data_IF_543364935625
#
_entry.id   IF_543364935625
#
_cell.length_a   1.000
_cell.length_b   1.000
_cell.length_c   1.000
_cell.angle_alpha   90.00
_cell.angle_beta   90.00
_cell.angle_gamma   90.00
#
_symmetry.space_group_name_H-M   'P 1'
#
loop_
_entity.id
_entity.type
_entity.pdbx_description
1 polymer ?
#
# COMPACT_ATOMS: atom_id res chain seq x y z
N UNK A 1 21.54 -5.31 12.07
CA UNK A 1 20.65 -4.94 12.53
C UNK A 1 19.98 -3.61 11.49
N UNK A 2 19.24 -3.76 10.76
CA UNK A 2 18.75 -2.53 9.97
C UNK A 2 17.62 -1.96 11.04
N UNK A 3 17.59 -0.64 10.99
CA UNK A 3 16.78 -0.04 12.08
C UNK A 3 16.10 1.35 10.86
N UNK A 4 14.66 0.83 11.16
CA UNK A 4 13.92 2.00 10.18
C UNK A 4 12.76 3.50 11.41
N UNK A 5 13.81 4.56 11.48
CA UNK A 5 13.09 5.28 11.64
C UNK A 5 12.14 6.07 11.23
N UNK A 6 10.85 6.49 11.38
CA UNK A 6 10.21 6.93 10.65
C UNK A 6 9.26 8.32 11.38
N UNK A 7 8.87 9.63 10.92
CA UNK A 7 7.85 10.39 11.62
C UNK A 7 8.75 11.70 11.58
N UNK A 8 8.17 12.78 12.54
CA UNK A 8 8.96 13.81 12.31
C UNK A 8 10.20 14.25 12.79
N UNK A 9 10.40 13.23 13.72
CA UNK A 9 11.92 13.37 14.83
C UNK A 9 12.81 12.29 14.47
N UNK A 10 12.35 11.45 12.79
CA UNK A 10 13.03 10.41 12.68
C UNK A 10 14.95 10.61 12.36
N UNK A 11 15.44 11.37 11.71
CA UNK A 11 16.72 12.23 11.68
C UNK A 11 17.38 12.26 13.02
N UNK A 12 16.79 12.91 13.98
CA UNK A 12 17.38 13.12 15.26
C UNK A 12 17.24 12.17 16.04
N UNK A 13 16.68 11.22 15.84
CA UNK A 13 16.15 9.85 16.61
C UNK A 13 17.10 8.82 15.89
N UNK A 14 17.92 9.16 14.54
CA UNK A 14 19.13 8.30 14.09
C UNK A 14 20.01 8.70 14.14
N UNK A 15 20.23 10.04 14.07
CA UNK A 15 21.57 10.93 14.40
C UNK A 15 22.43 10.32 15.94
N UNK A 16 20.89 10.04 16.71
CA UNK A 16 21.77 9.64 18.43
C UNK A 16 22.18 8.50 18.21
N UNK A 17 21.49 7.37 17.22
CA UNK A 17 22.51 6.11 16.73
C UNK A 17 23.53 6.02 15.91
N UNK A 18 24.20 7.38 15.82
CA UNK A 18 24.97 7.43 14.92
C UNK A 18 25.29 7.74 13.59
N UNK A 19 23.84 7.78 12.96
CA UNK A 19 23.51 8.30 11.76
C UNK A 19 24.29 9.43 11.33
N UNK A 20 24.79 9.66 10.34
CA UNK A 20 25.33 10.87 9.69
C UNK A 20 24.49 11.08 8.27
N UNK A 21 23.38 12.20 8.36
CA UNK A 21 22.98 12.49 7.20
C UNK A 21 24.20 12.50 6.26
N UNK A 22 24.24 11.94 4.69
CA UNK A 22 24.66 12.45 3.67
C UNK A 22 23.88 13.48 3.06
N UNK A 23 24.72 14.44 3.10
CA UNK A 23 24.32 15.56 1.87
C UNK A 23 23.91 15.80 0.70
N UNK A 24 24.18 14.14 0.38
CA UNK A 24 23.94 14.18 -0.93
C UNK A 24 22.22 14.13 -0.67
N UNK A 25 21.52 14.71 -1.51
CA UNK A 25 19.91 14.85 -2.40
C UNK A 25 19.87 13.64 -2.80
N UNK A 26 19.50 12.35 -2.37
CA UNK A 26 19.46 11.25 -2.87
C UNK A 26 18.36 11.37 -3.91
N UNK A 27 18.85 11.44 -5.34
CA UNK A 27 17.64 11.58 -6.35
C UNK A 27 16.96 10.51 -5.90
N UNK A 28 15.43 10.26 -5.70
CA UNK A 28 14.88 9.07 -5.47
C UNK A 28 15.12 7.69 -6.46
N UNK A 29 16.10 6.50 -5.67
CA UNK A 29 16.40 5.72 -6.81
C UNK A 29 14.95 5.04 -7.00
N UNK A 30 14.35 5.43 -8.14
CA UNK A 30 13.78 4.58 -9.05
C UNK A 30 13.97 3.14 -9.18
N UNK A 31 12.90 2.18 -8.76
CA UNK A 31 13.57 0.84 -8.63
C UNK A 31 13.21 0.13 -10.05
N UNK A 32 14.35 -0.43 -9.99
CA UNK A 32 14.87 -1.03 -12.12
C UNK A 32 13.22 -2.32 -11.53
N UNK A 33 12.83 -2.55 -11.16
CA UNK A 33 11.82 -4.17 -10.85
C UNK A 33 10.34 -3.57 -11.06
N UNK A 34 9.50 -4.19 -11.85
CA UNK A 34 8.14 -4.07 -11.61
C UNK A 34 7.42 -5.10 -9.89
N UNK A 35 7.02 -4.07 -9.51
CA UNK A 35 6.14 -4.01 -8.25
C UNK A 35 4.87 -3.84 -8.36
N UNK A 36 4.15 -4.58 -6.88
CA UNK A 36 2.91 -4.62 -6.96
C UNK A 36 3.12 -3.30 -5.73
N UNK A 37 2.48 -2.29 -5.48
CA UNK A 37 2.44 -1.38 -4.15
C UNK A 37 0.50 -1.28 -3.82
N UNK A 38 0.77 -1.31 -2.70
CA UNK A 38 -0.89 -1.29 -2.29
C UNK A 38 -1.11 -0.04 -1.20
N UNK A 39 -2.31 0.48 -0.96
CA UNK A 39 -1.91 1.10 -0.14
C UNK A 39 -3.76 1.74 0.36
N UNK A 40 -4.15 2.05 1.30
CA UNK A 40 -5.76 1.91 1.68
C UNK A 40 -6.36 3.60 2.44
N UNK A 41 -7.99 3.91 1.87
CA UNK A 41 -8.28 5.41 1.94
C UNK A 41 -9.09 5.06 2.76
N UNK A 42 -9.82 5.85 3.83
CA UNK A 42 -11.40 5.90 4.49
C UNK A 42 -10.90 5.27 5.80
N UNK A 43 -9.95 5.33 6.54
CA UNK A 43 -9.25 4.47 7.71
C UNK A 43 -9.77 5.66 8.10
N UNK A 44 -10.54 5.52 9.26
CA UNK A 44 -10.93 6.75 10.34
C UNK A 44 -12.05 7.65 10.04
N UNK A 45 -12.62 7.10 8.97
CA UNK A 45 -13.75 8.19 8.06
C UNK A 45 -14.86 7.50 8.78
N UNK A 46 -15.56 8.21 9.64
CA UNK A 46 -17.26 7.67 10.16
C UNK A 46 -18.19 7.21 9.41
N UNK A 47 -18.22 7.84 8.12
CA UNK A 47 -19.14 7.79 7.06
C UNK A 47 -19.08 7.54 5.78
N UNK A 48 -17.52 7.12 5.41
CA UNK A 48 -17.04 6.58 4.65
C UNK A 48 -16.84 5.60 4.37
N UNK A 49 -16.75 4.50 3.43
CA UNK A 49 -15.93 3.09 3.16
C UNK A 49 -14.87 3.32 3.33
N UNK A 50 -14.06 2.22 3.50
CA UNK A 50 -12.56 2.11 3.09
C UNK A 50 -12.54 1.84 2.11
N UNK A 51 -11.84 1.73 1.38
CA UNK A 51 -10.60 1.39 -0.13
C UNK A 51 -9.80 1.05 -0.16
N UNK A 52 -8.73 -0.23 -0.40
CA UNK A 52 -7.77 -0.61 -0.71
C UNK A 52 -7.21 -0.60 -2.63
N UNK A 53 -6.51 -0.44 -2.69
CA UNK A 53 -6.21 -0.16 -4.16
C UNK A 53 -4.63 -1.03 -4.21
N UNK A 54 -4.58 -2.08 -4.94
CA UNK A 54 -3.37 -2.62 -5.24
C UNK A 54 -3.12 -2.66 -7.10
N UNK A 55 -1.61 -1.83 -7.14
CA UNK A 55 -1.21 -1.56 -8.42
C UNK A 55 -0.14 -1.81 -8.61
N UNK A 56 0.24 -2.73 -10.47
CA UNK A 56 1.40 -2.92 -10.60
C UNK A 56 1.85 -2.43 -11.77
N UNK A 57 2.96 -1.89 -11.03
CA UNK A 57 4.02 -0.84 -11.82
C UNK A 57 5.40 -1.66 -12.05
N UNK A 58 5.77 -1.28 -13.87
CA UNK A 58 6.73 -1.90 -13.93
C UNK A 58 7.91 -0.70 -13.77
N UNK A 59 9.16 -0.64 -14.55
CA UNK A 59 9.82 0.46 -14.97
C UNK A 59 9.41 0.95 -16.04
N UNK A 60 9.41 0.63 -17.04
CA UNK A 60 8.77 1.63 -18.28
C UNK A 60 7.89 2.21 -18.01
N UNK A 61 6.95 2.27 -17.31
CA UNK A 61 6.02 2.99 -16.79
C UNK A 61 6.72 4.72 -16.12
N UNK A 62 7.83 4.15 -15.45
CA UNK A 62 7.93 5.28 -14.56
C UNK A 62 7.89 6.71 -14.94
N UNK A 63 8.40 6.79 -16.59
CA UNK A 63 8.02 8.33 -16.86
C UNK A 63 6.99 8.58 -17.25
N UNK A 64 6.32 7.55 -17.94
CA UNK A 64 4.48 8.32 -17.64
C UNK A 64 4.20 8.30 -16.33
N UNK A 65 4.60 7.61 -15.51
CA UNK A 65 3.70 8.00 -14.02
C UNK A 65 4.74 9.42 -13.44
N UNK A 66 5.83 9.69 -13.62
CA UNK A 66 6.86 11.37 -13.73
C UNK A 66 5.88 12.48 -14.64
N UNK A 67 5.88 12.60 -15.45
CA UNK A 67 4.58 12.88 -16.32
C UNK A 67 3.97 13.75 -15.87
N UNK A 68 2.85 12.85 -15.08
CA UNK A 68 1.67 12.72 -14.84
C UNK A 68 1.59 13.46 -13.38
N UNK A 69 2.59 13.61 -12.72
CA UNK A 69 2.64 14.15 -11.42
C UNK A 69 2.22 13.24 -10.39
N UNK A 70 2.40 11.73 -10.76
CA UNK A 70 2.27 11.40 -9.52
C UNK A 70 2.91 11.22 -8.46
N UNK A 71 2.81 11.60 -6.76
CA UNK A 71 3.25 11.37 -6.25
C UNK A 71 2.34 11.67 -4.53
N UNK A 72 3.09 11.31 -3.81
CA UNK A 72 2.31 11.09 -2.21
C UNK A 72 0.60 11.85 -2.36
N UNK A 73 -0.14 10.92 -2.10
CA UNK A 73 -1.65 11.95 -2.39
C UNK A 73 -2.07 13.09 -1.41
N UNK A 74 -1.49 13.18 -0.56
CA UNK A 74 -1.29 14.19 0.83
C UNK A 74 -0.82 15.35 0.17
N UNK A 75 0.08 15.52 -0.85
CA UNK A 75 0.10 16.71 -1.83
C UNK A 75 -0.59 17.04 -2.84
N UNK A 76 -0.99 16.30 -3.19
CA UNK A 76 -2.13 16.69 -4.12
C UNK A 76 -3.22 16.86 -3.96
N UNK A 77 -3.88 18.29 -4.44
CA UNK A 77 -5.43 19.19 -4.80
C UNK A 77 -5.90 17.71 -5.60
N UNK A 78 -7.31 17.48 -5.10
CA UNK A 78 -8.34 16.78 -5.46
C UNK A 78 -8.84 17.20 -6.77
N UNK A 79 -8.30 17.73 -7.50
CA UNK A 79 -8.01 18.81 -8.72
C UNK A 79 -7.21 18.31 -9.91
N UNK A 80 -6.07 17.88 -9.48
CA UNK A 80 -5.53 17.03 -9.91
C UNK A 80 -5.25 15.44 -9.64
N UNK A 81 -5.28 14.75 -8.88
CA UNK A 81 -6.09 13.36 -8.39
C UNK A 81 -7.39 13.25 -9.27
N UNK A 82 -8.13 13.43 -9.66
CA UNK A 82 -9.31 13.53 -10.54
C UNK A 82 -8.99 13.74 -12.02
N UNK A 83 -7.76 14.59 -12.17
CA UNK A 83 -7.39 14.79 -13.61
C UNK A 83 -6.52 13.49 -13.94
N UNK A 84 -5.62 12.82 -13.16
CA UNK A 84 -4.64 11.91 -13.26
C UNK A 84 -5.84 10.62 -13.04
N UNK A 85 -6.01 10.08 -12.63
CA UNK A 85 -7.11 8.75 -12.35
C UNK A 85 -7.46 8.23 -13.21
N UNK A 86 -8.34 8.85 -14.51
CA UNK A 86 -8.58 8.23 -15.55
C UNK A 86 -7.88 7.59 -16.05
N UNK A 87 -6.33 8.17 -16.10
CA UNK A 87 -5.35 7.75 -16.67
C UNK A 87 -4.58 7.09 -16.26
N UNK A 88 -4.25 7.28 -15.01
CA UNK A 88 -3.92 5.65 -14.48
C UNK A 88 -4.65 3.97 -14.72
N UNK A 89 -6.00 4.73 -14.19
CA UNK A 89 -6.83 3.61 -14.88
C UNK A 89 -6.72 2.73 -15.71
N UNK A 90 -6.42 3.25 -16.73
CA UNK A 90 -6.10 3.05 -18.74
C UNK A 90 -4.47 2.65 -18.57
N UNK A 91 -3.54 2.75 -18.10
CA UNK A 91 -2.30 2.50 -18.34
C UNK A 91 -1.60 1.62 -17.41
N UNK A 92 -2.49 1.67 -16.06
CA UNK A 92 -1.62 1.06 -14.84
C UNK A 92 -2.60 -0.30 -14.34
N UNK A 93 -2.11 -1.82 -14.16
CA UNK A 93 -2.91 -3.02 -14.28
C UNK A 93 -3.01 -2.79 -12.47
N UNK A 94 -4.64 -2.75 -11.91
CA UNK A 94 -4.78 -2.57 -10.68
C UNK A 94 -6.37 -3.57 -10.02
N UNK A 95 -5.87 -3.44 -8.93
CA UNK A 95 -7.39 -4.00 -8.42
C UNK A 95 -7.91 -2.82 -7.62
N UNK A 96 -8.86 -2.69 -7.42
CA UNK A 96 -9.75 -1.83 -6.15
C UNK A 96 -10.98 -2.32 -5.64
N UNK A 97 -10.93 -2.45 -3.91
CA UNK A 97 -12.19 -3.18 -3.04
C UNK A 97 -12.55 -1.71 -2.63
N UNK A 98 -14.04 -2.24 -2.25
CA UNK A 98 -14.10 -1.31 -1.39
C UNK A 98 -15.12 -1.78 -0.15
N UNK A 99 -14.95 -1.59 0.74
CA UNK A 99 -16.04 -2.07 1.74
C UNK A 99 -16.49 -0.72 2.46
N UNK A 100 -18.12 -1.20 1.97
CA UNK A 100 -18.80 0.00 2.63
C UNK A 100 -19.00 0.23 4.61
N UNK A 101 -19.38 0.93 4.62
CA UNK A 101 -19.88 0.76 6.06
C UNK A 101 -20.57 -0.17 6.33
N UNK A 102 -21.80 -0.35 5.91
CA UNK A 102 -22.71 -1.29 5.90
C UNK A 102 -21.68 -2.82 6.13
N UNK A 103 -21.29 -3.07 5.25
CA UNK A 103 -20.65 -4.17 5.11
C UNK A 103 -19.16 -3.99 6.19
N UNK A 104 -18.37 -3.13 6.22
CA UNK A 104 -17.70 -2.91 7.43
C UNK A 104 -18.07 -3.56 9.05
N UNK A 105 -19.22 -2.85 9.25
CA UNK A 105 -19.97 -3.18 10.31
C UNK A 105 -20.17 -4.77 10.62
N UNK A 106 -21.02 -5.36 9.88
CA UNK A 106 -20.79 -6.74 9.53
C UNK A 106 -19.70 -7.66 9.90
N UNK A 107 -18.72 -7.06 9.17
CA UNK A 107 -17.17 -7.99 9.00
C UNK A 107 -17.19 -7.99 10.82
N UNK A 108 -17.05 -6.81 10.88
CA UNK A 108 -16.65 -6.47 13.07
C UNK A 108 -17.37 -7.41 13.44
N UNK A 109 -18.39 -7.45 13.36
CA UNK A 109 -19.32 -8.16 14.25
C UNK A 109 -19.00 -9.99 14.10
N UNK A 110 -18.58 -10.10 12.94
CA UNK A 110 -18.76 -11.37 12.75
C UNK A 110 -16.90 -11.91 13.73
N UNK A 111 -16.36 -10.59 14.52
CA UNK A 111 -15.12 -10.95 15.16
C UNK A 111 -13.98 -10.82 14.36
N UNK A 112 -13.77 -9.31 13.17
CA UNK A 112 -12.49 -9.03 12.95
C UNK A 112 -12.58 -7.82 13.87
N UNK A 113 -11.16 -7.40 13.78
CA UNK A 113 -10.76 -6.40 14.25
C UNK A 113 -10.66 -5.05 13.74
N UNK A 114 -10.45 -3.80 13.19
CA UNK A 114 -9.89 -2.86 12.15
C UNK A 114 -8.70 -3.15 11.34
N UNK A 115 -7.60 -3.85 11.96
CA UNK A 115 -6.36 -4.07 11.63
C UNK A 115 -6.44 -5.43 10.48
N UNK A 116 -7.48 -6.84 11.40
CA UNK A 116 -7.57 -7.72 10.88
C UNK A 116 -8.06 -7.32 9.12
N UNK A 117 -9.21 -6.59 9.55
CA UNK A 117 -10.14 -6.20 8.27
C UNK A 117 -9.03 -5.49 6.81
N UNK A 118 -7.84 -4.61 7.19
CA UNK A 118 -7.33 -4.19 6.46
C UNK A 118 -6.35 -4.71 5.95
N UNK A 119 -5.62 -5.61 6.76
CA UNK A 119 -4.69 -7.57 5.95
C UNK A 119 -5.66 -7.48 5.17
N UNK A 120 -6.77 -8.38 5.44
CA UNK A 120 -8.01 -9.06 5.18
C UNK A 120 -7.49 -8.34 3.25
N UNK A 121 -7.89 -7.36 3.48
CA UNK A 121 -8.78 -6.11 2.05
C UNK A 121 -7.14 -6.15 1.13
N UNK A 122 -5.83 -6.21 1.86
CA UNK A 122 -5.05 -5.65 1.08
C UNK A 122 -4.24 -7.18 0.11
N UNK A 123 -4.45 -8.00 0.74
CA UNK A 123 -4.40 -9.86 1.02
C UNK A 123 -5.11 -9.87 -0.77
N UNK A 124 -6.57 -9.30 -0.59
CA UNK A 124 -7.48 -9.67 -1.53
C UNK A 124 -7.12 -9.21 -2.51
N UNK A 125 -7.07 -8.25 -2.68
CA UNK A 125 -6.39 -6.87 -3.53
C UNK A 125 -5.33 -7.37 -4.57
N UNK A 126 -3.99 -7.43 -3.72
CA UNK A 126 -3.19 -7.95 -4.35
C UNK A 126 -3.21 -10.10 -5.07
N UNK A 127 -4.10 -10.84 -4.16
CA UNK A 127 -4.27 -12.11 -4.97
C UNK A 127 -4.76 -11.86 -6.00
N UNK A 128 -6.30 -10.98 -5.97
CA UNK A 128 -6.75 -10.66 -7.46
C UNK A 128 -6.13 -10.04 -8.57
N UNK A 129 -5.04 -9.17 -8.33
CA UNK A 129 -4.08 -8.67 -8.89
C UNK A 129 -2.87 -9.51 -9.49
N UNK A 130 -2.73 -10.86 -8.88
CA UNK A 130 -1.97 -11.78 -9.57
C UNK A 130 -2.44 -13.00 -10.35
N UNK A 131 -3.71 -12.92 -9.87
CA UNK A 131 -4.99 -13.49 -10.94
C UNK A 131 -4.77 -13.03 -12.09
N UNK A 132 -4.47 -11.87 -12.24
CA UNK A 132 -4.29 -11.12 -13.56
C UNK A 132 -3.20 -11.60 -14.77
N UNK A 133 -2.27 -12.65 -13.88
CA UNK A 133 -0.64 -12.98 -14.57
C UNK A 133 0.15 -11.77 -14.14
N UNK A 134 0.09 -10.53 -13.87
CA UNK A 134 1.29 -9.67 -13.49
C UNK A 134 2.21 -10.83 -12.49
N UNK A 135 3.21 -10.24 -12.96
CA UNK A 135 4.43 -10.86 -12.07
C UNK A 135 5.15 -9.97 -11.58
N UNK A 136 5.26 -9.51 -10.26
CA UNK A 136 5.92 -8.61 -9.95
C UNK A 136 7.45 -8.96 -9.19
N UNK A 137 8.56 -9.03 -9.29
CA UNK A 137 9.70 -8.86 -8.15
C UNK A 137 9.57 -8.56 -6.77
N UNK A 138 8.74 -7.28 -6.20
CA UNK A 138 8.65 -7.19 -5.00
C UNK A 138 6.84 -6.84 -4.78
N UNK A 139 5.98 -7.34 -3.51
CA UNK A 139 5.19 -6.47 -3.14
C UNK A 139 5.48 -5.60 -1.53
N UNK A 140 4.84 -4.15 -1.75
CA UNK A 140 5.30 -3.04 -0.88
C UNK A 140 3.71 -2.66 -0.47
N UNK A 141 3.35 -2.78 0.74
CA UNK A 141 2.13 -2.66 1.38
C UNK A 141 2.85 -1.78 2.28
N UNK A 142 1.74 -0.53 2.56
CA UNK A 142 2.06 1.00 3.25
C UNK A 142 1.51 0.14 4.56
N UNK A 143 2.69 0.22 5.36
CA UNK A 143 2.95 0.63 7.33
C UNK A 143 1.50 0.65 8.01
N UNK A 144 0.41 -0.23 7.64
CA UNK A 144 -0.48 0.76 9.31
C UNK A 144 -0.91 -0.50 10.15
N UNK A 145 0.12 -1.27 10.24
CA UNK A 145 0.26 -2.07 11.32
C UNK A 145 1.80 -2.69 11.44
N UNK A 146 2.28 -3.46 12.67
CA UNK A 146 3.70 -3.98 12.85
C UNK A 146 3.45 -5.25 11.93
N UNK A 147 4.72 -5.64 11.58
CA UNK A 147 5.43 -7.23 10.75
C UNK A 147 4.76 -8.52 11.24
N UNK A 148 4.76 -8.15 12.42
CA UNK A 148 4.40 -9.39 13.35
C UNK A 148 2.74 -9.84 13.25
N UNK A 149 2.22 -8.25 13.48
CA UNK A 149 0.60 -8.30 13.53
C UNK A 149 -0.08 -8.84 11.80
N UNK A 150 0.76 -8.48 10.85
CA UNK A 150 0.45 -8.53 9.56
C UNK A 150 0.29 -10.28 9.52
N UNK A 151 1.26 -11.01 9.59
CA UNK A 151 2.10 -11.97 9.61
C UNK A 151 0.65 -13.12 10.61
N UNK A 152 0.78 -12.66 11.84
CA UNK A 152 -0.38 -13.12 12.36
C UNK A 152 -1.85 -13.03 11.89
N UNK A 153 -2.72 -11.97 11.07
CA UNK A 153 -3.53 -11.65 10.76
C UNK A 153 -3.30 -12.52 9.19
N UNK A 154 -2.46 -12.70 8.75
CA UNK A 154 -2.65 -13.53 7.26
C UNK A 154 -2.69 -14.84 7.32
N UNK A 155 -1.89 -15.24 8.49
CA UNK A 155 -2.43 -16.71 8.91
C UNK A 155 -3.84 -17.18 9.22
N UNK A 156 -4.56 -16.15 9.50
CA UNK A 156 -5.55 -16.65 10.45
C UNK A 156 -6.44 -17.87 9.38
N UNK A 157 -6.90 -18.56 9.69
CA UNK A 157 -7.60 -19.41 8.70
C UNK A 157 -9.35 -18.93 8.04
N UNK A 158 -9.67 -17.41 8.58
CA UNK A 158 -10.80 -16.99 7.83
C UNK A 158 -10.17 -15.94 7.07
N UNK A 159 -8.80 -15.68 7.09
CA UNK A 159 -8.32 -14.56 5.99
C UNK A 159 -7.38 -15.53 4.84
N UNK A 160 -7.38 -17.18 5.03
CA UNK A 160 -6.99 -17.86 3.95
C UNK A 160 -7.13 -17.47 2.41
N UNK A 161 -6.72 -16.96 1.99
CA UNK A 161 -6.75 -16.71 0.42
C UNK A 161 -6.18 -18.16 -0.15
N UNK A 162 -6.14 -19.05 -1.04
CA UNK A 162 -5.85 -20.45 -1.60
C UNK A 162 -4.05 -19.87 -2.52
N UNK A 163 -3.56 -18.80 -1.80
CA UNK A 163 -1.86 -18.34 -2.29
C UNK A 163 -1.33 -17.63 -0.76
N UNK A 164 -1.14 -17.99 0.31
CA UNK A 164 -0.73 -17.49 1.34
C UNK A 164 0.75 -16.53 0.39
N UNK A 165 0.81 -15.23 0.36
CA UNK A 165 1.61 -14.07 0.14
C UNK A 165 2.80 -14.83 0.98
N UNK A 166 3.90 -14.92 0.73
CA UNK A 166 5.01 -15.25 2.21
C UNK A 166 5.50 -13.57 1.64
N UNK A 167 5.44 -12.45 2.64
CA UNK A 167 6.00 -11.34 2.67
C UNK A 167 7.50 -11.95 3.15
N UNK A 168 8.34 -11.88 2.04
CA UNK A 168 10.11 -11.88 2.79
C UNK A 168 10.15 -10.15 3.44
#
# INVERSE_FOLDING_TARGET
PIFLFQGENAEQAAQFFGYQASKEKTTPHWQNYPLIGTDEVGNGSYFGGLAVVASFVTPEQHDFLRKLGVGDSKTLTDQKIRQIVPLLKEKIQHQALLLSPKKYNQVIDSGYNAVSVKVALHNQAIYLLLQTGVQPEKIVIDAFTSDKNYQKYVKQERNHFSNPLTLE
#
